data_IF_047489840038
#
_entry.id   IF_047489840038
#
_cell.length_a   1.000
_cell.length_b   1.000
_cell.length_c   1.000
_cell.angle_alpha   90.00
_cell.angle_beta   90.00
_cell.angle_gamma   90.00
#
_symmetry.space_group_name_H-M   'P 1'
#
loop_
_entity.id
_entity.type
_entity.pdbx_description
1 polymer ?
#
# COMPACT_ATOMS: atom_id res chain seq x y z
N UNK A 1 -7.78 19.73 1.70
CA UNK A 1 -6.87 18.43 1.08
C UNK A 1 -5.93 18.36 1.99
N UNK A 2 -5.90 17.08 2.07
CA UNK A 2 -4.96 16.55 3.47
C UNK A 2 -3.46 16.40 2.41
N UNK A 3 -2.43 17.43 2.87
CA UNK A 3 -1.38 17.28 2.70
C UNK A 3 -0.28 16.23 3.14
N UNK A 4 0.37 15.89 1.90
CA UNK A 4 1.74 15.31 2.65
C UNK A 4 1.54 13.94 3.52
N UNK A 5 2.00 14.51 4.86
CA UNK A 5 2.12 13.74 5.82
C UNK A 5 1.36 12.84 6.58
N UNK A 6 -0.31 13.35 6.43
CA UNK A 6 -1.61 13.15 6.99
C UNK A 6 -1.43 11.84 6.29
N UNK A 7 -1.50 12.43 4.98
CA UNK A 7 -1.97 11.43 4.08
C UNK A 7 -1.37 9.90 3.81
N UNK A 8 0.04 10.29 3.82
CA UNK A 8 0.67 9.18 3.73
C UNK A 8 0.70 8.25 5.52
N UNK A 9 0.37 8.54 6.63
CA UNK A 9 0.09 7.88 7.95
C UNK A 9 -1.57 7.40 7.63
N UNK A 10 -2.20 7.94 7.03
CA UNK A 10 -3.68 7.24 6.71
C UNK A 10 -3.42 5.74 5.55
N UNK A 11 -3.02 6.28 4.71
CA UNK A 11 -2.41 5.57 3.91
C UNK A 11 -1.79 4.17 5.06
N UNK A 12 -1.33 4.50 5.74
CA UNK A 12 -0.24 3.40 5.85
C UNK A 12 -0.93 2.14 7.17
N UNK A 13 -2.18 2.89 7.76
CA UNK A 13 -2.87 2.69 8.57
C UNK A 13 -4.08 1.45 7.99
N UNK A 14 -4.64 1.88 6.15
CA UNK A 14 -5.35 1.32 5.67
C UNK A 14 -4.45 -0.16 4.69
N UNK A 15 -3.74 0.18 4.82
CA UNK A 15 -2.54 -0.81 4.37
C UNK A 15 -2.64 -1.89 5.46
N UNK A 16 -2.25 -1.74 6.63
CA UNK A 16 -2.46 -2.76 7.76
C UNK A 16 -3.41 -3.44 7.78
N UNK A 17 -4.55 -2.65 7.63
CA UNK A 17 -6.16 -3.05 8.08
C UNK A 17 -6.90 -3.87 6.89
N UNK A 18 -5.72 -3.58 5.84
CA UNK A 18 -7.10 -4.33 4.50
C UNK A 18 -6.18 -4.67 3.57
N UNK A 19 -4.58 -5.49 3.90
CA UNK A 19 -3.88 -6.04 3.01
C UNK A 19 -4.50 -7.31 2.35
N UNK A 20 -4.00 -8.32 1.33
CA UNK A 20 -2.99 -7.35 0.44
C UNK A 20 -4.37 -6.08 -0.46
N UNK A 21 -3.59 -4.73 -0.81
CA UNK A 21 -4.62 -3.66 -1.23
C UNK A 21 -3.93 -3.37 -2.26
N UNK A 22 -4.82 -2.49 -3.30
CA UNK A 22 -4.51 -2.35 -4.43
C UNK A 22 -4.56 -0.24 -4.01
N UNK A 23 -4.03 1.07 -4.65
CA UNK A 23 -4.13 1.98 -4.62
C UNK A 23 -5.28 2.74 -4.99
N UNK A 24 -6.38 1.81 -5.84
CA UNK A 24 -7.34 2.28 -6.09
C UNK A 24 -8.66 1.63 -4.88
N UNK A 25 -8.11 1.20 -4.23
CA UNK A 25 -9.31 0.71 -3.06
C UNK A 25 -8.71 1.43 -1.96
N UNK A 26 -7.80 2.03 -1.51
CA UNK A 26 -7.42 3.09 -1.00
C UNK A 26 -8.11 4.68 -1.37
N UNK A 27 -8.17 4.75 -2.46
CA UNK A 27 -9.07 5.78 -2.98
C UNK A 27 -10.80 5.49 -2.60
N UNK A 28 -11.16 4.29 -2.84
CA UNK A 28 -12.42 4.15 -2.49
C UNK A 28 -12.52 4.11 -0.89
N UNK A 29 -11.52 3.91 -0.23
CA UNK A 29 -11.90 3.74 1.34
C UNK A 29 -11.56 5.18 2.09
N UNK A 30 -11.00 6.15 1.23
CA UNK A 30 -11.06 7.35 1.41
C UNK A 30 -12.08 8.08 1.06
N UNK A 31 -13.24 7.99 0.59
CA UNK A 31 -14.10 8.17 -0.01
C UNK A 31 -13.42 9.74 -1.24
N UNK A 32 -12.63 9.33 -1.69
CA UNK A 32 -11.75 10.19 -2.95
C UNK A 32 -12.24 9.57 -4.15
N UNK A 33 -12.71 10.39 -5.01
CA UNK A 33 -13.36 10.07 -6.70
C UNK A 33 -12.48 9.37 -7.39
N UNK A 34 -12.15 7.51 -7.66
CA UNK A 34 -11.18 6.76 -8.05
C UNK A 34 -10.90 7.36 -9.52
N UNK A 35 -9.54 8.31 -9.90
CA UNK A 35 -9.30 8.28 -11.26
C UNK A 35 -7.75 8.23 -11.30
N UNK A 36 -7.08 8.07 -12.72
CA UNK A 36 -5.39 8.05 -12.71
C UNK A 36 -4.70 8.86 -11.66
N UNK A 37 -5.33 10.24 -11.54
CA UNK A 37 -4.47 11.56 -10.77
C UNK A 37 -4.59 10.84 -9.62
N UNK A 38 -5.63 10.48 -9.02
CA UNK A 38 -5.84 10.08 -7.27
C UNK A 38 -4.79 8.71 -6.98
N UNK A 39 -5.10 7.48 -8.06
CA UNK A 39 -4.48 6.67 -8.08
C UNK A 39 -2.90 6.58 -8.14
N UNK A 40 -2.50 7.59 -8.93
CA UNK A 40 -0.95 7.93 -8.89
C UNK A 40 -0.73 8.80 -7.52
N UNK A 41 -1.68 9.28 -7.05
CA UNK A 41 -1.12 10.12 -5.62
C UNK A 41 -1.30 8.90 -4.40
N UNK A 42 -2.18 8.06 -4.36
CA UNK A 42 -1.94 7.20 -3.57
C UNK A 42 -0.76 6.30 -3.81
N UNK A 43 -0.56 5.86 -5.12
CA UNK A 43 0.98 5.28 -5.21
C UNK A 43 2.11 5.40 -5.20
N UNK A 44 2.33 7.30 -4.66
CA UNK A 44 3.41 7.78 -4.53
C UNK A 44 3.20 7.67 -3.07
N UNK A 45 2.13 7.79 -2.18
CA UNK A 45 2.61 7.55 -0.56
C UNK A 45 2.79 5.86 -0.88
N UNK A 46 2.75 4.90 -1.55
CA UNK A 46 3.16 3.51 -1.33
C UNK A 46 4.83 3.45 -2.19
N UNK A 47 5.02 4.07 -2.72
CA UNK A 47 6.58 4.43 -2.56
C UNK A 47 7.18 5.07 -1.75
N UNK A 48 6.89 6.20 -0.58
CA UNK A 48 7.58 6.37 0.02
C UNK A 48 7.28 5.70 1.14
N UNK A 49 6.37 4.83 1.37
CA UNK A 49 6.22 3.77 2.68
C UNK A 49 7.18 3.11 2.82
N UNK A 50 7.57 2.09 1.08
CA UNK A 50 8.42 1.26 0.54
C UNK A 50 9.83 2.10 1.05
N UNK A 51 10.20 2.57 0.44
CA UNK A 51 10.87 3.42 1.10
C UNK A 51 11.52 3.46 2.49
N UNK A 52 10.69 3.93 3.26
CA UNK A 52 10.77 3.65 4.90
C UNK A 52 11.14 2.51 5.51
N UNK A 53 10.54 1.58 4.19
CA UNK A 53 10.66 -0.66 5.05
C UNK A 53 9.63 -0.63 5.71
N UNK A 54 8.58 0.17 5.51
CA UNK A 54 7.18 -0.33 6.15
C UNK A 54 6.07 -1.01 5.67
N UNK A 55 6.11 -0.62 4.21
CA UNK A 55 5.28 -2.08 3.55
C UNK A 55 5.61 -2.27 2.31
N UNK A 56 5.61 -3.43 2.22
CA UNK A 56 5.85 -4.44 0.84
C UNK A 56 5.30 -3.95 -0.21
N UNK A 57 5.96 -4.13 -1.69
CA UNK A 57 4.46 -3.62 -2.63
C UNK A 57 5.06 -4.78 -4.16
N UNK A 58 4.22 -5.22 -4.37
CA UNK A 58 4.19 -6.68 -5.44
C UNK A 58 3.66 -5.95 -6.61
N UNK A 59 3.82 -6.03 -7.99
CA UNK A 59 3.31 -6.11 -8.83
C UNK A 59 2.30 -7.86 -8.87
N UNK A 60 1.11 -7.97 -8.96
CA UNK A 60 0.87 -9.96 -8.98
C UNK A 60 -0.16 -9.36 -10.45
N UNK A 61 0.03 -10.03 -11.33
CA UNK A 61 -0.22 -9.81 -12.96
C UNK A 61 0.14 -8.61 -13.46
N UNK A 62 -1.56 -7.31 -13.47
CA UNK A 62 -1.38 -6.33 -13.89
C UNK A 62 -1.72 -4.51 -12.57
N UNK A 63 -1.73 -6.10 -11.47
CA UNK A 63 -2.25 -4.85 -10.24
C UNK A 63 -0.88 -4.96 -9.41
N UNK A 64 -0.58 -3.63 -9.08
CA UNK A 64 -0.16 -3.62 -7.63
C UNK A 64 -0.72 -3.45 -6.71
N UNK A 65 -0.05 -4.48 -5.61
CA UNK A 65 -0.61 -4.69 -4.40
C UNK A 65 0.56 -4.28 -3.55
N UNK A 66 -0.42 -4.30 -1.91
CA UNK A 66 0.73 -3.47 -1.20
C UNK A 66 0.38 -4.72 0.16
N UNK A 67 1.17 -4.85 1.17
CA UNK A 67 1.39 -5.21 2.67
C UNK A 67 2.09 -4.69 3.71
N UNK A 68 1.78 -5.06 5.43
CA UNK A 68 3.07 -4.85 6.04
C UNK A 68 3.77 -5.41 5.67
N UNK A 69 5.34 -4.43 5.88
CA UNK A 69 6.80 -5.67 5.93
C UNK A 69 6.81 -6.60 6.23
N UNK A 70 6.22 -6.72 7.79
CA UNK A 70 6.49 -7.87 8.76
C UNK A 70 5.88 -9.22 8.28
N UNK A 71 4.50 -8.98 7.41
CA UNK A 71 3.92 -10.08 6.34
C UNK A 71 4.52 -10.59 5.63
N UNK A 72 5.53 -9.95 4.89
CA UNK A 72 6.43 -9.96 3.62
C UNK A 72 7.63 -11.22 4.40
N UNK A 73 8.23 -10.69 5.50
CA UNK A 73 9.18 -11.30 6.47
C UNK A 73 8.76 -13.05 6.91
N UNK A 74 7.68 -12.77 7.23
CA UNK A 74 6.94 -14.03 7.39
C UNK A 74 6.31 -14.98 6.12
N UNK A 75 5.93 -14.73 4.88
CA UNK A 75 5.56 -15.22 3.71
C UNK A 75 7.35 -15.72 3.46
N UNK A 76 8.85 -15.16 3.75
CA UNK A 76 9.88 -15.77 3.11
C UNK A 76 9.99 -16.58 4.20
N UNK A 77 9.91 -16.51 5.27
CA UNK A 77 10.25 -17.47 6.21
C UNK A 77 9.43 -18.71 5.97
N UNK A 78 8.54 -18.59 5.72
CA UNK A 78 7.79 -19.57 5.23
C UNK A 78 8.02 -20.73 3.61
N UNK A 79 8.51 -19.67 2.92
CA UNK A 79 9.03 -19.99 1.76
C UNK A 79 10.25 -21.04 1.75
N UNK A 80 10.91 -20.97 2.60
CA UNK A 80 12.32 -21.25 3.09
C UNK A 80 12.17 -22.90 4.20
N UNK A 81 10.82 -22.57 4.93
CA UNK A 81 10.80 -24.09 5.57
C UNK A 81 10.19 -24.86 4.67
N UNK A 82 9.73 -24.90 3.37
CA UNK A 82 9.61 -25.86 2.44
C UNK A 82 10.61 -26.31 2.04
#
# INVERSE_FOLDING_TARGET
MLRGKKLTLEVYELINKNWPIHPSDICRLLEIKTNSSNISKIKYHFDLLEEQEKISTKKIDRALVAWPLEIEKLRLMQELMK
#
